data_IF_144281453453
#
_entry.id   IF_144281453453
#
_cell.length_a   1.000
_cell.length_b   1.000
_cell.length_c   1.000
_cell.angle_alpha   90.00
_cell.angle_beta   90.00
_cell.angle_gamma   90.00
#
_symmetry.space_group_name_H-M   'P 1'
#
loop_
_entity.id
_entity.type
_entity.pdbx_description
1 polymer ?
#
# COMPACT_ATOMS: atom_id res chain seq x y z
N UNK A 1 -18.39 21.23 2.54
CA UNK A 1 -17.03 21.43 3.04
C UNK A 1 -15.76 20.24 2.34
N UNK A 2 -15.27 20.66 1.03
CA UNK A 2 -14.34 19.74 0.87
C UNK A 2 -13.34 19.48 1.83
N UNK A 3 -12.69 18.78 2.32
CA UNK A 3 -11.85 18.81 3.05
C UNK A 3 -10.36 18.48 2.02
N UNK A 4 -9.54 20.20 1.66
CA UNK A 4 -8.58 19.34 0.96
C UNK A 4 -7.73 18.87 1.96
N UNK A 5 -7.60 17.43 1.49
CA UNK A 5 -6.59 16.64 2.03
C UNK A 5 -4.85 16.96 1.48
N UNK A 6 -4.20 17.49 2.03
CA UNK A 6 -2.65 17.35 1.75
C UNK A 6 -1.86 16.23 1.05
N UNK A 7 -1.27 16.12 0.11
CA UNK A 7 -0.29 14.60 -0.53
C UNK A 7 0.28 14.51 0.90
N UNK A 8 0.07 13.53 0.98
CA UNK A 8 1.12 12.49 2.17
C UNK A 8 2.01 11.97 1.18
N UNK A 9 3.50 12.34 1.64
CA UNK A 9 4.52 11.33 1.15
C UNK A 9 4.50 9.98 1.51
N UNK A 10 5.24 9.17 0.50
CA UNK A 10 4.72 7.60 0.75
C UNK A 10 6.15 7.58 -0.32
N UNK A 11 6.66 6.05 0.16
CA UNK A 11 6.81 4.88 -0.11
C UNK A 11 6.77 4.08 -1.57
N UNK A 12 6.51 4.38 -2.72
CA UNK A 12 5.75 2.84 -3.83
C UNK A 12 6.78 2.03 -3.72
N UNK A 13 6.81 0.98 -3.74
CA UNK A 13 7.16 -0.15 -4.04
C UNK A 13 6.97 -0.61 -5.38
N UNK A 14 7.73 -0.67 -6.60
CA UNK A 14 7.49 -1.23 -7.44
C UNK A 14 6.95 -2.67 -7.97
N UNK A 15 5.44 -3.30 -8.16
CA UNK A 15 5.33 -4.37 -8.91
C UNK A 15 6.11 -5.65 -9.01
N UNK A 16 7.06 -5.15 -9.85
CA UNK A 16 8.15 -5.65 -10.69
C UNK A 16 9.34 -5.71 -9.55
N UNK A 17 10.41 -6.37 -8.96
CA UNK A 17 11.54 -5.67 -8.12
C UNK A 17 11.33 -5.09 -7.42
N UNK A 18 10.41 -5.05 -6.55
CA UNK A 18 10.32 -4.23 -5.29
C UNK A 18 11.08 -2.79 -5.44
N UNK A 19 11.69 -2.34 -6.20
CA UNK A 19 12.43 -0.65 -6.42
C UNK A 19 11.34 0.13 -5.66
N UNK A 20 11.95 0.72 -4.82
CA UNK A 20 11.59 1.97 -3.68
C UNK A 20 11.59 3.10 -4.51
N UNK A 21 10.08 3.95 -4.66
CA UNK A 21 10.09 5.13 -5.19
C UNK A 21 9.33 5.98 -4.28
N UNK A 22 9.89 7.20 -3.88
CA UNK A 22 9.36 8.06 -3.15
C UNK A 22 8.17 9.20 -4.01
N UNK A 23 7.05 9.14 -3.57
CA UNK A 23 5.86 9.60 -4.52
C UNK A 23 5.12 10.05 -3.69
N UNK A 24 4.37 10.85 -3.86
CA UNK A 24 2.80 11.38 -2.79
C UNK A 24 1.76 10.61 -2.96
N UNK A 25 0.64 9.93 -1.92
CA UNK A 25 -0.17 10.04 -1.87
C UNK A 25 -1.70 10.84 -1.91
N UNK A 26 -2.17 11.84 -2.98
CA UNK A 26 -3.24 12.52 -3.00
C UNK A 26 -4.29 11.74 -3.13
N UNK A 27 -5.24 11.94 -1.77
CA UNK A 27 -6.65 11.45 -1.86
C UNK A 27 -7.36 12.54 -2.20
N UNK A 28 -8.63 12.46 -3.35
CA UNK A 28 -9.42 13.41 -3.89
C UNK A 28 -11.02 12.44 -3.20
N UNK A 29 -12.28 13.70 -3.83
CA UNK A 29 -13.48 13.07 -3.59
C UNK A 29 -13.94 11.27 -4.03
N UNK A 30 -13.16 10.95 -5.45
CA UNK A 30 -12.98 9.61 -6.03
C UNK A 30 -11.97 8.68 -6.14
N UNK A 31 -10.75 9.65 -5.61
CA UNK A 31 -9.87 8.55 -6.45
C UNK A 31 -8.39 8.82 -5.05
N UNK A 32 -7.47 7.68 -4.62
CA UNK A 32 -6.55 7.93 -4.25
C UNK A 32 -5.58 8.05 -5.40
N UNK A 33 -5.00 8.73 -5.62
CA UNK A 33 -4.04 9.47 -6.69
C UNK A 33 -2.71 9.47 -6.19
N UNK A 34 -1.59 8.48 -7.50
CA UNK A 34 -0.09 8.37 -7.03
C UNK A 34 0.33 9.34 -7.63
N UNK A 35 1.81 10.17 -7.34
CA UNK A 35 2.06 11.43 -8.13
C UNK A 35 3.76 11.70 -7.87
N UNK A 36 4.30 11.74 -8.81
CA UNK A 36 5.86 11.95 -9.10
C UNK A 36 5.83 13.21 -9.64
N UNK A 37 6.18 14.23 -9.13
CA UNK A 37 6.57 15.92 -8.85
C UNK A 37 4.77 15.95 -9.23
N UNK A 38 4.67 16.47 -10.71
CA UNK A 38 3.94 17.02 -11.29
C UNK A 38 2.78 16.08 -12.16
N UNK A 39 2.99 14.54 -12.12
CA UNK A 39 2.91 14.03 -12.81
C UNK A 39 2.00 12.84 -12.52
N UNK A 40 1.07 12.15 -12.83
CA UNK A 40 0.26 10.94 -12.18
C UNK A 40 0.45 10.32 -12.89
N UNK A 41 1.28 9.40 -11.42
CA UNK A 41 1.79 7.56 -11.89
C UNK A 41 0.71 6.83 -11.79
N UNK A 42 -0.45 6.83 -10.88
CA UNK A 42 -1.05 5.75 -11.01
C UNK A 42 -2.62 6.68 -10.19
N UNK A 43 -4.03 6.54 -10.65
CA UNK A 43 -4.74 6.50 -10.27
C UNK A 43 -5.99 5.43 -9.95
N UNK A 44 -6.40 5.43 -9.03
CA UNK A 44 -7.05 4.18 -8.18
C UNK A 44 -8.74 5.16 -7.68
N UNK A 45 -9.59 5.31 -8.54
CA UNK A 45 -11.02 5.25 -8.10
C UNK A 45 -11.46 4.15 -7.55
N UNK A 46 -11.95 4.65 -6.18
CA UNK A 46 -12.69 4.04 -5.54
C UNK A 46 -13.72 3.27 -5.83
N UNK A 47 -14.49 3.40 -6.77
CA UNK A 47 -14.96 2.05 -7.02
C UNK A 47 -14.40 0.63 -7.21
N UNK A 48 -13.22 1.30 -7.64
CA UNK A 48 -12.19 -0.29 -8.20
C UNK A 48 -11.07 -0.57 -6.82
N UNK A 49 -11.32 0.18 -5.84
CA UNK A 49 -10.79 -0.35 -4.43
C UNK A 49 -11.26 -1.34 -4.14
N UNK A 50 -10.90 -2.40 -4.10
CA UNK A 50 -11.68 -3.45 -3.18
C UNK A 50 -11.27 -3.63 -1.74
N UNK A 51 -10.10 -3.44 -1.25
CA UNK A 51 -9.97 -3.27 0.00
C UNK A 51 -8.23 -2.81 0.41
N UNK A 52 -7.99 -2.65 1.74
CA UNK A 52 -6.75 -2.31 1.65
C UNK A 52 -6.26 -3.25 3.21
N UNK A 53 -5.05 -4.21 3.20
CA UNK A 53 -4.18 -4.49 4.00
C UNK A 53 -3.05 -4.20 4.71
N UNK A 54 -2.93 -4.52 5.81
CA UNK A 54 -1.87 -4.41 6.51
C UNK A 54 -1.17 -5.39 7.16
N UNK A 55 -0.15 -5.25 7.99
CA UNK A 55 0.41 -6.41 8.49
C UNK A 55 0.17 -6.17 9.91
N UNK A 56 0.36 -7.28 10.66
CA UNK A 56 0.01 -6.68 12.19
C UNK A 56 1.31 -6.31 12.91
N UNK A 57 2.06 -5.54 12.60
CA UNK A 57 3.81 -5.45 13.01
C UNK A 57 4.04 -4.06 12.78
N UNK A 58 4.88 -3.27 13.35
CA UNK A 58 5.52 -2.05 13.20
C UNK A 58 6.32 -1.59 11.86
N UNK A 59 5.99 -1.79 10.63
CA UNK A 59 6.52 -1.49 9.49
C UNK A 59 5.91 -0.71 8.25
N UNK A 60 4.83 -0.26 8.72
CA UNK A 60 4.49 1.18 8.13
C UNK A 60 4.11 0.89 6.72
N UNK A 61 4.02 -0.55 6.19
CA UNK A 61 3.61 -0.69 4.70
C UNK A 61 1.85 -1.32 4.61
N UNK A 62 1.60 -0.78 3.42
CA UNK A 62 0.33 -1.38 3.57
C UNK A 62 -0.17 -1.65 1.83
N UNK A 63 -0.93 -2.15 1.81
CA UNK A 63 -1.33 -2.79 0.17
C UNK A 63 -3.11 -2.14 -0.21
N UNK A 64 -3.38 -1.49 -0.71
CA UNK A 64 -4.35 -0.68 -1.75
C UNK A 64 -5.00 -2.03 -3.23
N UNK A 65 -5.92 -2.93 -2.65
CA UNK A 65 -6.45 -3.89 -3.55
C UNK A 65 -7.20 -3.19 -4.23
N UNK A 66 -6.65 -3.18 -5.71
CA UNK A 66 -7.23 -2.97 -7.02
C UNK A 66 -7.83 -3.89 -7.74
N UNK A 67 -9.50 -3.75 -8.05
CA UNK A 67 -10.04 -4.51 -8.95
C UNK A 67 -9.17 -4.38 -10.31
N UNK A 68 -8.77 -5.45 -11.59
CA UNK A 68 -8.32 -5.48 -12.35
C UNK A 68 -8.78 -6.46 -13.18
N UNK A 69 -9.76 -6.16 -14.18
CA UNK A 69 -10.69 -6.77 -15.15
C UNK A 69 -9.95 -7.07 -16.27
N UNK A 70 -9.18 -5.92 -17.11
CA UNK A 70 -8.72 -6.07 -18.13
C UNK A 70 -7.04 -5.71 -18.03
N UNK A 71 -6.35 -6.51 -18.87
CA UNK A 71 -4.98 -6.55 -18.71
C UNK A 71 -4.20 -4.78 -18.95
N UNK A 72 -4.90 -4.04 -19.40
CA UNK A 72 -3.81 -2.56 -19.61
C UNK A 72 -4.23 -2.00 -18.19
N UNK A 73 -5.37 -2.42 -16.91
CA UNK A 73 -5.05 -1.98 -15.80
C UNK A 73 -3.58 -2.45 -14.66
N UNK A 74 -3.66 -1.56 -14.20
CA UNK A 74 -2.70 -1.86 -12.59
C UNK A 74 -2.94 -2.11 -11.35
N UNK A 75 -2.90 -3.18 -11.24
CA UNK A 75 -3.03 -3.78 -10.19
C UNK A 75 -2.74 -3.72 -9.39
N UNK A 76 -2.92 -3.92 -8.15
CA UNK A 76 -2.78 -3.52 -6.45
C UNK A 76 -1.61 -2.50 -6.14
N UNK A 77 -1.38 -1.45 -5.08
CA UNK A 77 -0.61 -0.61 -4.44
C UNK A 77 0.14 -1.12 -3.69
N UNK A 78 1.09 -1.16 -3.13
CA UNK A 78 2.14 -1.87 -1.90
C UNK A 78 2.95 -0.23 -1.74
N UNK A 79 2.54 0.35 -0.64
CA UNK A 79 2.86 1.84 -0.33
C UNK A 79 3.50 1.90 1.47
N UNK A 80 4.76 2.57 1.75
CA UNK A 80 5.11 2.62 3.11
C UNK A 80 4.70 4.61 3.08
N UNK A 81 3.77 4.68 4.30
CA UNK A 81 4.38 6.06 5.19
C UNK A 81 4.42 5.97 6.78
N UNK A 82 5.15 7.08 7.00
CA UNK A 82 5.24 7.39 8.32
C UNK A 82 3.81 8.06 9.19
N UNK A 83 2.79 7.97 8.44
CA UNK A 83 1.67 8.55 8.70
C UNK A 83 0.70 7.47 8.76
N UNK A 84 0.83 5.97 8.71
CA UNK A 84 0.35 4.50 8.39
C UNK A 84 -1.26 4.94 8.96
N UNK A 85 -1.29 5.29 9.93
CA UNK A 85 -2.82 5.03 10.55
C UNK A 85 -3.86 5.92 9.79
N UNK A 86 -3.17 7.14 9.86
CA UNK A 86 -3.82 8.39 9.30
C UNK A 86 -4.15 8.09 8.47
N UNK A 87 -3.40 7.63 7.23
CA UNK A 87 -3.24 7.48 5.75
C UNK A 87 -4.30 6.88 5.39
N UNK A 88 -4.45 5.63 6.44
CA UNK A 88 -5.39 4.51 6.13
C UNK A 88 -6.76 4.98 6.43
N UNK A 89 -7.01 5.59 7.50
CA UNK A 89 -8.40 5.78 8.16
C UNK A 89 -8.69 6.71 6.79
N UNK A 90 -8.07 8.16 6.91
CA UNK A 90 -8.35 8.68 5.70
C UNK A 90 -9.00 8.15 4.44
N UNK A 91 -8.28 7.33 3.56
CA UNK A 91 -8.24 6.07 2.90
C UNK A 91 -9.66 5.65 3.24
N UNK A 92 -9.44 4.47 4.17
CA UNK A 92 -10.84 3.79 3.78
C UNK A 92 -12.20 4.82 4.42
N UNK A 93 -12.31 5.78 4.76
CA UNK A 93 -13.62 6.62 4.82
C UNK A 93 -13.87 7.23 3.92
N UNK A 94 -12.87 8.01 2.96
CA UNK A 94 -13.13 8.29 1.48
C UNK A 94 -13.57 8.08 0.76
N UNK A 95 -13.21 6.01 0.68
CA UNK A 95 -13.45 5.04 -0.32
C UNK A 95 -14.32 4.40 0.16
N UNK A 96 -15.22 4.93 1.63
CA UNK A 96 -16.43 3.84 2.09
C UNK A 96 -15.86 2.06 2.20
N UNK A 97 -15.00 1.94 2.90
CA UNK A 97 -14.28 0.49 3.52
C UNK A 97 -13.20 0.57 4.17
N UNK A 98 -13.85 1.39 5.78
CA UNK A 98 -14.04 1.03 7.03
C UNK A 98 -14.07 -0.24 7.26
N UNK A 99 -14.72 -1.05 6.57
CA UNK A 99 -15.46 -2.69 7.00
C UNK A 99 -14.22 -3.74 6.19
N UNK A 100 -13.29 -3.01 5.18
CA UNK A 100 -12.56 -3.81 3.86
C UNK A 100 -10.91 -4.05 4.14
N UNK A 101 -10.41 -3.30 5.61
CA UNK A 101 -9.16 -3.08 5.92
C UNK A 101 -8.94 -4.30 6.98
N UNK A 102 -8.07 -5.48 6.22
CA UNK A 102 -7.55 -6.68 6.52
C UNK A 102 -5.76 -6.70 7.12
N UNK A 103 -6.22 -6.84 8.59
CA UNK A 103 -4.84 -7.17 9.01
C UNK A 103 -4.17 -8.57 9.17
N UNK A 104 -3.18 -8.46 8.75
CA UNK A 104 -2.54 -10.22 8.43
C UNK A 104 -1.73 -10.51 9.10
N UNK A 105 -1.24 -11.78 9.88
CA UNK A 105 -0.25 -12.08 10.57
C UNK A 105 0.20 -13.08 9.34
N UNK A 106 1.69 -12.63 9.22
CA UNK A 106 2.69 -13.60 8.24
C UNK A 106 3.10 -12.95 7.03
N UNK A 107 1.82 -12.93 5.94
CA UNK A 107 1.83 -12.48 4.98
C UNK A 107 0.82 -11.84 4.39
N UNK A 108 1.03 -10.91 3.11
CA UNK A 108 -0.15 -10.46 1.99
C UNK A 108 0.16 -10.91 0.88
N UNK A 109 -0.54 -11.31 -0.07
CA UNK A 109 -0.99 -11.76 -1.46
C UNK A 109 -1.37 -10.19 -1.99
N UNK A 110 -0.90 -10.06 -3.08
CA UNK A 110 -1.14 -8.70 -3.62
C UNK A 110 -1.09 -9.08 -5.53
N UNK A 111 -1.94 -8.39 -6.20
CA UNK A 111 -2.09 -8.39 -7.62
C UNK A 111 -0.93 -7.35 -8.38
N UNK A 112 -0.37 -8.37 -9.19
CA UNK A 112 0.88 -7.55 -10.18
C UNK A 112 -0.19 -7.15 -11.27
N UNK A 113 -1.30 -7.77 -11.67
CA UNK A 113 -1.47 -7.28 -12.96
C UNK A 113 -1.49 -8.60 -14.28
N UNK A 114 -2.50 -8.67 -14.89
CA UNK A 114 -2.56 -10.10 -15.92
C UNK A 114 -2.61 -11.25 -14.82
N UNK A 115 -3.23 -11.03 -14.03
CA UNK A 115 -3.19 -12.39 -13.09
C UNK A 115 -2.01 -12.71 -12.55
N UNK A 116 -1.24 -12.15 -12.23
CA UNK A 116 -0.01 -12.66 -11.55
C UNK A 116 -0.08 -11.92 -10.16
N UNK A 117 0.46 -12.88 -9.58
CA UNK A 117 0.65 -12.53 -7.76
C UNK A 117 1.78 -12.50 -6.89
N UNK A 118 1.77 -11.28 -6.59
CA UNK A 118 3.50 -11.36 -5.62
C UNK A 118 2.93 -11.48 -3.97
N UNK A 119 3.66 -11.83 -3.44
CA UNK A 119 3.80 -11.91 -2.09
C UNK A 119 4.67 -10.95 -1.24
N UNK A 120 3.89 -10.62 -0.14
CA UNK A 120 4.76 -10.39 1.09
C UNK A 120 4.63 -10.88 1.97
N UNK A 121 6.12 -11.10 2.63
CA UNK A 121 6.48 -11.87 3.95
C UNK A 121 6.87 -10.98 5.24
N UNK A 122 5.96 -11.07 6.08
CA UNK A 122 5.77 -9.77 7.21
C UNK A 122 6.88 -11.03 8.72
N UNK A 123 8.19 -10.28 8.94
CA UNK A 123 8.84 -10.89 10.24
C UNK A 123 8.74 -10.14 11.04
N UNK A 124 9.24 -10.15 12.39
CA UNK A 124 9.57 -9.23 13.43
C UNK A 124 11.05 -9.55 13.66
N UNK A 125 11.80 -8.30 13.50
CA UNK A 125 13.65 -8.57 13.77
C UNK A 125 13.58 -6.77 14.50
N UNK A 126 14.87 -6.54 14.54
CA UNK A 126 15.65 -5.31 15.39
C UNK A 126 15.41 -3.90 14.85
N UNK A 127 15.63 -3.76 13.49
CA UNK A 127 15.48 -2.26 12.71
C UNK A 127 14.09 -3.33 11.35
N UNK A 128 13.93 -1.75 11.18
CA UNK A 128 13.26 -1.65 9.61
C UNK A 128 13.52 -2.21 8.27
N UNK A 129 13.43 -3.85 7.70
CA UNK A 129 14.49 -3.53 6.15
C UNK A 129 13.28 -4.01 5.30
N UNK A 130 13.20 -4.06 4.05
CA UNK A 130 12.21 -4.24 3.16
C UNK A 130 13.23 -4.13 1.92
N UNK A 131 13.22 -5.65 1.34
CA UNK A 131 14.14 -6.23 0.55
C UNK A 131 13.39 -7.61 -0.33
N UNK A 132 13.72 -7.96 -1.79
CA UNK A 132 13.36 -8.94 -2.24
C UNK A 132 13.95 -10.12 -1.94
N UNK A 133 13.38 -11.24 -1.44
CA UNK A 133 13.88 -12.34 -0.92
C UNK A 133 14.55 -13.09 -2.43
N UNK A 134 15.18 -14.08 -2.07
CA UNK A 134 16.08 -15.14 -3.46
C UNK A 134 14.66 -15.93 -3.49
N UNK A 135 13.27 -15.99 -3.29
CA UNK A 135 12.23 -16.74 -3.22
C UNK A 135 11.23 -15.89 -4.74
N UNK A 136 11.93 -14.35 -4.76
CA UNK A 136 11.24 -13.91 -5.44
C UNK A 136 9.89 -13.06 -4.74
N UNK A 137 10.12 -13.16 -3.26
CA UNK A 137 8.87 -12.19 -2.29
C UNK A 137 9.64 -11.13 -1.51
N UNK A 138 8.33 -9.67 -1.43
CA UNK A 138 9.20 -8.75 -0.66
C UNK A 138 8.69 -9.27 0.88
N UNK A 139 10.23 -9.16 1.54
CA UNK A 139 10.53 -9.32 2.74
C UNK A 139 10.65 -8.29 3.30
N UNK A 140 9.69 -8.48 4.55
CA UNK A 140 9.38 -6.55 5.60
C UNK A 140 9.98 -7.15 7.34
N UNK A 141 10.66 -6.84 7.17
CA UNK A 141 11.30 -7.10 8.73
C UNK A 141 10.78 -5.87 9.42
N UNK A 142 10.00 -6.09 10.68
CA UNK A 142 9.40 -4.87 11.07
C UNK A 142 10.40 -4.72 12.90
N UNK A 143 10.83 -3.83 12.82
CA UNK A 143 11.01 -3.38 14.51
C UNK A 143 10.24 -3.88 15.61
N UNK A 144 10.85 -3.94 16.36
CA UNK A 144 9.53 -4.56 17.53
C UNK A 144 9.89 -3.77 18.40
N UNK A 145 8.93 -2.56 18.84
CA UNK A 145 8.68 -2.19 19.66
C UNK A 145 9.11 -2.58 21.10
N UNK A 146 9.50 -2.17 22.60
CA UNK A 146 10.25 -3.15 23.28
C UNK A 146 8.44 -2.69 23.96
N UNK A 147 8.09 -4.00 24.72
CA UNK A 147 7.05 -3.23 25.60
C UNK A 147 7.64 -3.04 27.03
N UNK A 148 6.50 -1.57 26.93
CA UNK A 148 7.37 -1.00 28.31
C UNK A 148 6.30 -1.55 29.86
#
# INVERSE_FOLDING_TARGET
>A
MLLRTPPVPVVKYDRKGYKARARQLLLTQNAAIIIEESKIKQRIDYSNLTGISVSSLSDNLFVLHVHCEDNKQKGDVVLQSDHVIETLTKTAMQAGKVNNVNINQGSIKFTVGQGKEGIIDFISGSELLIAKAKNGHLTVVAPRLNSR
#
